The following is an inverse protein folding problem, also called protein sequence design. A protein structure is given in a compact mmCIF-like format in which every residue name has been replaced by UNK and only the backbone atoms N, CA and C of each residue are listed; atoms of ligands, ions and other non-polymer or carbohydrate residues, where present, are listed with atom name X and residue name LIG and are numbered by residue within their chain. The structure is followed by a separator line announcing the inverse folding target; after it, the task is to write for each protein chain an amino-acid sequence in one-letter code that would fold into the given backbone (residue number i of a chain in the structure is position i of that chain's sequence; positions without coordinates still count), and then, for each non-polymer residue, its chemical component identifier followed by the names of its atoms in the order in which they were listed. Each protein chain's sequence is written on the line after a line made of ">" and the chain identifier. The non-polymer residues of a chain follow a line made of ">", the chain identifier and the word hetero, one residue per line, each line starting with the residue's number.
data_IF_312790483532
#
_entry.id   IF_312790483532
#
_cell.length_a   1.000
_cell.length_b   1.000
_cell.length_c   1.000
_cell.angle_alpha   90.00
_cell.angle_beta   90.00
_cell.angle_gamma   90.00
#
_symmetry.space_group_name_H-M   'P 1'
#
loop_
_entity.id
_entity.type
_entity.pdbx_description
1 polymer ?
#
# COMPACT_ATOMS: atom_id res chain seq x y z
N UNK A 1 0.45 -9.78 27.02
CA UNK A 1 -0.12 -8.82 26.09
C UNK A 1 -2.06 -9.18 26.28
N UNK A 2 -2.53 -9.68 26.98
CA UNK A 2 -3.90 -10.49 26.81
C UNK A 2 -4.95 -9.10 26.94
N UNK A 3 -4.23 -7.98 27.96
CA UNK A 3 -4.61 -6.76 28.87
C UNK A 3 -5.23 -5.36 27.20
N UNK A 4 -4.74 -5.69 26.05
CA UNK A 4 -5.21 -3.85 25.21
C UNK A 4 -5.97 -4.74 24.56
N UNK A 5 -5.98 -5.90 24.40
CA UNK A 5 -6.93 -6.56 23.09
C UNK A 5 -8.41 -6.68 24.07
N UNK A 6 -8.59 -7.15 24.62
CA UNK A 6 -9.94 -6.76 25.33
C UNK A 6 -10.74 -5.51 25.35
N UNK A 7 -9.63 -4.85 26.23
CA UNK A 7 -10.23 -3.63 25.92
C UNK A 7 -10.41 -2.78 25.02
N UNK A 8 -10.15 -2.89 23.84
CA UNK A 8 -10.11 -2.53 22.41
C UNK A 8 -10.94 -3.06 21.59
N UNK A 9 -11.31 -4.41 22.22
CA UNK A 9 -12.88 -5.58 21.69
C UNK A 9 -14.02 -4.58 22.26
N UNK A 10 -14.15 -4.53 23.79
CA UNK A 10 -15.11 -3.79 24.22
C UNK A 10 -15.35 -2.31 23.81
N UNK A 11 -14.39 -1.63 23.96
CA UNK A 11 -14.38 -0.06 23.15
C UNK A 11 -15.09 -0.17 21.66
N UNK A 12 -14.62 -1.25 20.85
CA UNK A 12 -15.07 -1.10 19.54
C UNK A 12 -16.76 -1.71 19.42
N UNK A 13 -16.85 -2.78 20.67
CA UNK A 13 -18.22 -3.30 20.22
C UNK A 13 -19.43 -2.08 21.34
N UNK A 14 -19.12 -1.12 22.10
CA UNK A 14 -19.64 -0.16 22.31
C UNK A 14 -19.83 0.89 21.12
N UNK A 15 -18.98 1.34 20.50
CA UNK A 15 -19.37 2.23 19.17
C UNK A 15 -19.86 1.73 18.39
N UNK A 16 -19.91 0.48 18.10
CA UNK A 16 -20.70 0.04 16.78
C UNK A 16 -22.19 -0.23 17.57
N UNK A 17 -22.62 -0.64 18.73
CA UNK A 17 -23.95 -0.18 19.18
C UNK A 17 -24.55 1.33 19.10
N UNK A 18 -23.60 2.36 19.37
CA UNK A 18 -24.17 3.60 19.30
C UNK A 18 -24.26 4.30 18.07
N UNK A 19 -23.25 3.20 17.09
CA UNK A 19 -23.83 3.76 15.79
C UNK A 19 -25.24 3.16 14.89
N UNK A 20 -25.29 1.70 15.48
CA UNK A 20 -26.11 1.43 15.30
C UNK A 20 -28.10 1.68 15.71
N UNK A 21 -27.91 2.27 17.12
CA UNK A 21 -28.84 3.22 17.73
C UNK A 21 -28.88 4.37 16.90
N UNK A 22 -28.01 5.18 16.94
CA UNK A 22 -27.84 6.21 15.86
C UNK A 22 -28.61 5.71 14.22
N UNK A 23 -28.33 5.02 14.09
CA UNK A 23 -28.57 4.83 12.76
C UNK A 23 -30.67 4.12 12.80
N UNK A 24 -30.82 3.92 13.80
CA UNK A 24 -32.59 3.02 13.89
C UNK A 24 -33.07 4.70 14.45
N UNK A 25 -32.31 5.53 14.98
CA UNK A 25 -32.91 6.99 15.00
C UNK A 25 -32.72 7.58 14.13
N UNK A 26 -32.49 7.22 13.00
CA UNK A 26 -32.28 8.30 12.20
C UNK A 26 -31.47 9.94 12.45
N UNK A 27 -30.24 9.94 13.18
CA UNK A 27 -29.39 10.70 13.63
C UNK A 27 -28.26 10.15 12.91
N UNK A 28 -28.38 11.13 11.75
CA UNK A 28 -27.33 11.07 10.26
C UNK A 28 -25.83 12.04 10.85
N UNK A 29 -26.19 12.66 11.70
CA UNK A 29 -24.83 13.50 12.10
C UNK A 29 -24.03 12.72 13.47
N UNK A 30 -24.67 11.86 14.00
CA UNK A 30 -24.34 11.58 15.42
C UNK A 30 -23.61 10.40 14.82
N UNK A 31 -24.47 9.60 13.80
CA UNK A 31 -23.99 8.38 13.02
C UNK A 31 -22.61 8.31 12.25
N UNK A 32 -22.85 9.48 11.77
CA UNK A 32 -21.10 10.21 10.98
C UNK A 32 -19.97 10.66 12.28
N UNK A 33 -20.32 10.79 13.29
CA UNK A 33 -19.46 11.44 13.98
C UNK A 33 -19.08 10.08 14.78
N UNK A 34 -19.58 9.18 14.97
CA UNK A 34 -18.97 7.96 15.82
C UNK A 34 -18.21 7.12 14.52
N UNK A 35 -19.01 7.10 12.96
CA UNK A 35 -17.68 6.41 12.12
C UNK A 35 -16.82 7.43 12.34
N UNK A 36 -16.31 8.13 12.16
CA UNK A 36 -15.06 9.24 12.44
C UNK A 36 -14.21 8.86 13.30
N UNK A 37 -14.96 8.67 14.52
CA UNK A 37 -14.81 8.48 15.72
C UNK A 37 -13.65 6.89 15.41
N UNK A 38 -14.44 6.28 15.33
CA UNK A 38 -13.79 4.68 14.84
C UNK A 38 -12.47 4.67 13.86
N UNK A 39 -12.94 5.41 12.83
CA UNK A 39 -12.00 5.82 11.74
C UNK A 39 -10.56 6.18 12.94
N UNK A 40 -10.73 7.01 13.40
CA UNK A 40 -9.49 7.55 14.11
C UNK A 40 -8.88 6.77 15.04
N UNK A 41 -9.38 5.95 15.99
CA UNK A 41 -8.59 4.95 16.80
C UNK A 41 -8.41 3.87 15.59
N UNK A 42 -8.63 3.77 14.44
CA UNK A 42 -7.90 2.86 13.63
C UNK A 42 -6.53 3.35 13.42
N UNK A 43 -6.53 5.04 12.71
CA UNK A 43 -5.74 5.85 11.86
C UNK A 43 -4.42 6.10 13.17
N UNK A 44 -4.65 5.70 14.53
CA UNK A 44 -3.20 6.19 15.30
C UNK A 44 -3.08 4.60 15.03
N UNK A 45 -3.37 3.48 15.22
CA UNK A 45 -2.55 2.27 15.44
C UNK A 45 -1.95 2.11 13.67
N UNK A 46 -2.47 2.35 12.68
CA UNK A 46 -2.28 2.38 11.47
C UNK A 46 -1.00 3.00 11.42
N UNK A 47 -0.85 4.56 11.75
CA UNK A 47 0.05 5.39 11.37
C UNK A 47 1.40 4.75 12.23
N UNK A 48 1.40 4.56 13.33
CA UNK A 48 2.26 4.11 14.10
C UNK A 48 3.09 2.86 13.02
N UNK A 49 2.32 1.66 12.56
CA UNK A 49 2.77 0.18 11.43
C UNK A 49 3.88 1.28 10.95
N UNK A 50 2.84 2.24 9.69
CA UNK A 50 3.81 2.84 9.10
C UNK A 50 4.94 3.49 9.43
N UNK A 51 4.90 3.99 10.73
CA UNK A 51 5.91 4.62 11.28
C UNK A 51 7.06 3.37 11.51
N UNK A 52 6.95 2.13 12.29
CA UNK A 52 7.72 1.59 12.24
C UNK A 52 8.39 0.72 10.57
N UNK A 53 7.42 0.92 10.17
CA UNK A 53 8.06 -0.23 8.91
C UNK A 53 8.99 1.33 8.03
N UNK A 54 9.02 2.59 7.64
CA UNK A 54 9.77 3.49 7.23
C UNK A 54 10.66 3.26 8.35
N UNK A 55 10.54 3.19 9.49
CA UNK A 55 12.30 3.79 10.07
C UNK A 55 12.77 2.31 9.82
N UNK A 56 12.37 1.01 9.76
CA UNK A 56 13.38 -0.25 9.62
C UNK A 56 14.26 0.23 8.22
N UNK A 57 13.05 0.54 7.00
CA UNK A 57 13.40 0.46 5.21
C UNK A 57 14.47 1.62 5.26
N UNK A 58 14.30 2.27 6.16
CA UNK A 58 15.16 3.64 6.15
C UNK A 58 16.17 2.80 6.31
N UNK A 59 16.37 2.73 7.59
CA UNK A 59 17.96 1.94 8.31
C UNK A 59 18.54 1.19 7.33
N UNK A 60 17.61 0.14 7.47
CA UNK A 60 18.26 -1.04 6.33
C UNK A 60 19.11 -0.09 5.05
N UNK A 61 18.64 0.74 4.58
CA UNK A 61 18.50 1.93 3.20
C UNK A 61 20.27 2.43 3.51
N UNK A 62 20.01 3.01 4.68
CA UNK A 62 21.52 4.07 5.18
C UNK A 62 22.42 2.77 5.21
N UNK A 63 22.31 1.73 5.81
CA UNK A 63 23.62 1.01 6.65
C UNK A 63 23.76 -0.01 5.71
N UNK A 64 23.16 -0.19 4.40
CA UNK A 64 23.51 -1.42 3.79
C UNK A 64 23.35 -1.21 2.10
N UNK A 65 22.54 0.54 1.84
CA UNK A 65 22.34 0.59 0.77
C UNK A 65 21.17 -0.16 -0.16
N UNK A 66 21.13 0.45 -1.36
CA UNK A 66 19.72 0.53 -1.94
C UNK A 66 19.61 -1.34 -2.01
N UNK A 67 21.10 -1.82 -2.19
CA UNK A 67 21.05 -3.68 -2.77
C UNK A 67 20.58 -4.28 -1.43
N UNK A 68 21.16 -3.95 0.15
CA UNK A 68 20.83 -4.37 1.14
C UNK A 68 19.57 -4.28 1.70
N UNK A 69 18.48 -3.20 0.91
CA UNK A 69 17.25 -2.45 1.41
C UNK A 69 16.17 -3.70 0.40
N UNK A 70 16.90 -3.83 -0.99
CA UNK A 70 16.12 -4.83 -1.59
C UNK A 70 16.06 -6.31 -0.96
N UNK A 71 17.37 -6.38 -0.70
CA UNK A 71 17.46 -7.91 -0.14
C UNK A 71 16.50 -8.47 0.86
N UNK A 72 16.57 -7.24 1.83
CA UNK A 72 15.37 -7.47 2.98
C UNK A 72 13.82 -7.60 2.62
N UNK A 73 13.53 -6.65 1.85
CA UNK A 73 12.08 -6.66 0.76
C UNK A 73 11.85 -7.69 0.07
N UNK A 74 12.99 -8.53 -0.37
CA UNK A 74 12.46 -9.78 -1.44
C UNK A 74 12.69 -10.95 -0.28
N UNK A 75 13.46 -11.04 1.09
CA UNK A 75 13.37 -12.08 2.06
C UNK A 75 11.57 -11.94 2.52
N UNK A 76 11.22 -10.59 2.73
CA UNK A 76 9.82 -10.52 2.86
C UNK A 76 9.04 -10.62 2.29
N UNK A 77 8.98 -10.36 1.29
CA UNK A 77 8.15 -10.95 0.03
C UNK A 77 8.04 -12.49 -0.25
N UNK A 78 9.15 -13.30 0.21
CA UNK A 78 8.90 -14.81 -0.08
C UNK A 78 8.30 -15.41 0.82
N UNK A 79 8.13 -14.62 2.33
CA UNK A 79 8.00 -14.61 3.71
C UNK A 79 6.30 -14.94 3.22
N UNK A 80 5.60 -14.07 2.41
CA UNK A 80 4.40 -13.66 1.95
C UNK A 80 4.05 -14.00 0.63
N UNK A 81 4.75 -15.29 0.12
CA UNK A 81 4.24 -15.47 -1.61
C UNK A 81 3.12 -16.35 -0.99
N UNK A 82 2.90 -16.91 -0.29
CA UNK A 82 1.57 -18.17 -0.24
C UNK A 82 0.15 -16.88 -0.28
N UNK A 83 0.27 -16.18 0.51
CA UNK A 83 -0.85 -14.47 0.09
C UNK A 83 -0.94 -14.11 -1.51
N UNK A 84 0.33 -13.65 -1.80
CA UNK A 84 0.60 -13.49 -2.63
C UNK A 84 0.04 -14.37 -3.78
N UNK A 85 0.03 -15.57 -4.08
CA UNK A 85 -0.35 -17.17 -4.54
C UNK A 85 -1.83 -17.09 -4.17
N UNK A 86 -2.06 -16.77 -3.42
CA UNK A 86 -4.01 -16.55 -3.25
C UNK A 86 -4.50 -16.14 -4.05
N UNK A 87 -4.02 -14.49 -3.83
CA UNK A 87 -4.39 -13.72 -4.71
C UNK A 87 -4.65 -13.59 -6.21
N UNK A 88 -3.39 -14.58 -6.74
CA UNK A 88 -3.52 -14.70 -8.57
C UNK A 88 -4.68 -15.81 -8.53
N UNK A 89 -4.74 -16.64 -7.56
CA UNK A 89 -5.50 -17.85 -8.22
C UNK A 89 -7.24 -17.03 -7.89
N UNK A 90 -7.26 -16.01 -7.49
CA UNK A 90 -8.92 -15.23 -7.79
C UNK A 90 -8.95 -14.92 -8.69
N UNK A 91 -10.48 -15.18 -8.95
CA UNK A 91 -11.24 -14.08 -10.49
C UNK A 91 -10.70 -12.98 -9.98
N UNK A 92 -10.52 -11.79 -11.28
CA UNK A 92 -10.20 -11.07 -10.73
C UNK A 92 -11.20 -9.51 -10.24
N UNK A 93 -12.23 -9.96 -10.37
CA UNK A 93 -13.15 -9.14 -9.64
C UNK A 93 -13.26 -9.33 -8.00
N UNK A 94 -12.75 -10.18 -7.72
CA UNK A 94 -12.70 -10.73 -5.89
C UNK A 94 -11.12 -10.38 -5.98
N UNK A 95 -10.16 -10.48 -6.41
CA UNK A 95 -8.95 -9.56 -6.45
C UNK A 95 -8.81 -8.44 -6.37
N UNK A 96 -9.75 -7.23 -6.94
CA UNK A 96 -10.00 -6.11 -7.06
C UNK A 96 -10.60 -5.53 -5.57
N UNK A 97 -12.17 -6.74 -5.37
CA UNK A 97 -12.81 -6.92 -3.80
C UNK A 97 -11.70 -6.56 -2.85
N UNK A 98 -10.76 -7.79 -3.06
CA UNK A 98 -10.01 -7.65 -1.55
C UNK A 98 -8.33 -6.55 -1.69
N UNK A 99 -8.30 -6.25 -2.66
CA UNK A 99 -7.19 -4.81 -2.79
C UNK A 99 -8.00 -3.74 -2.34
N UNK A 100 -9.64 -3.58 -2.61
CA UNK A 100 -10.16 -2.14 -2.29
C UNK A 100 -10.50 -2.45 -1.07
N UNK A 101 -10.73 -3.47 -0.70
CA UNK A 101 -10.82 -3.34 1.08
C UNK A 101 -9.20 -3.28 1.75
N UNK A 102 -8.56 -3.72 1.06
CA UNK A 102 -6.71 -3.59 2.27
C UNK A 102 -6.76 -2.28 1.75
N UNK A 103 -6.72 -1.47 0.97
CA UNK A 103 -6.33 -0.11 0.68
C UNK A 103 -7.17 0.84 1.38
N UNK A 104 -8.28 0.31 2.14
CA UNK A 104 -9.47 1.29 2.43
C UNK A 104 -8.72 0.99 3.90
N UNK A 105 -8.28 -0.27 4.48
CA UNK A 105 -7.55 -0.48 6.24
C UNK A 105 -5.83 0.37 5.78
N UNK A 106 -5.66 1.04 4.80
CA UNK A 106 -4.51 2.09 5.07
C UNK A 106 -4.49 3.49 4.98
N UNK A 107 -6.19 3.66 5.17
CA UNK A 107 -6.43 5.01 5.66
C UNK A 107 -6.22 6.65 5.02
N UNK A 108 -6.13 5.89 3.69
CA UNK A 108 -5.65 6.90 2.89
C UNK A 108 -7.56 7.33 2.14
N UNK A 109 -7.23 8.23 0.67
CA UNK A 109 -8.37 8.63 0.13
C UNK A 109 -8.56 7.58 -1.27
N UNK A 110 -9.19 6.74 -1.34
CA UNK A 110 -8.95 5.60 -2.54
C UNK A 110 -10.13 6.31 -3.58
N UNK A 111 -9.81 6.18 -4.82
CA UNK A 111 -10.68 6.28 -5.85
C UNK A 111 -10.54 4.88 -6.71
N UNK A 112 -11.82 3.80 -7.00
CA UNK A 112 -11.52 3.12 -8.02
C UNK A 112 -12.35 3.09 -9.80
N UNK A 113 -11.71 3.05 -10.43
CA UNK A 113 -11.88 3.82 -11.75
C UNK A 113 -12.01 2.26 -12.73
N UNK A 114 -13.05 1.84 -13.89
CA UNK A 114 -12.86 0.82 -14.47
C UNK A 114 -13.09 1.36 -15.78
N UNK A 115 -12.10 0.43 -16.61
CA UNK A 115 -12.22 0.34 -17.90
C UNK A 115 -12.55 -0.79 -18.61
N UNK A 116 -11.99 -0.97 -19.94
CA UNK A 116 -12.49 -2.29 -20.58
C UNK A 116 -11.27 -3.39 -20.30
N UNK A 117 -10.25 -2.36 -19.91
CA UNK A 117 -9.04 -3.09 -20.42
C UNK A 117 -8.86 -3.76 -18.57
N UNK A 118 -8.84 -2.86 -17.34
CA UNK A 118 -8.42 -2.74 -16.24
C UNK A 118 -9.09 -1.63 -15.18
N UNK A 119 -8.45 -2.54 -13.89
CA UNK A 119 -8.86 -1.14 -12.71
C UNK A 119 -8.02 -0.53 -12.11
N UNK A 120 -8.41 1.18 -11.91
CA UNK A 120 -7.11 2.05 -11.49
C UNK A 120 -7.57 2.55 -9.93
N UNK A 121 -6.30 1.95 -9.44
CA UNK A 121 -6.82 2.29 -8.40
C UNK A 121 -6.22 3.51 -8.27
N UNK A 122 -6.67 5.08 -7.46
CA UNK A 122 -6.21 6.08 -7.43
C UNK A 122 -6.29 6.94 -6.00
N UNK A 123 -4.50 7.02 -5.19
CA UNK A 123 -4.89 6.99 -4.05
C UNK A 123 -4.35 8.48 -3.58
N UNK A 124 -5.09 9.28 -3.09
CA UNK A 124 -4.70 10.98 -3.07
C UNK A 124 -5.67 11.44 -1.71
N UNK A 125 -4.08 11.44 -0.59
CA UNK A 125 -3.07 10.73 -0.30
C UNK A 125 -2.99 9.47 -0.25
N UNK A 126 -2.13 8.66 -1.01
CA UNK A 126 -1.67 7.06 -0.07
C UNK A 126 -1.42 7.39 1.30
N UNK A 127 -2.33 6.69 2.39
CA UNK A 127 -2.13 6.96 3.87
C UNK A 127 -1.52 6.08 4.03
N UNK A 128 -0.10 5.30 3.43
CA UNK A 128 1.15 5.00 3.80
C UNK A 128 2.12 6.27 3.23
N UNK A 129 2.85 5.52 1.57
CA UNK A 129 3.53 6.26 1.06
C UNK A 129 3.72 7.97 0.71
N UNK A 130 2.46 7.94 0.67
CA UNK A 130 2.12 9.02 -0.03
C UNK A 130 1.87 10.22 1.01
N UNK A 131 1.41 9.59 2.64
CA UNK A 131 1.40 10.67 3.62
C UNK A 131 2.67 11.22 3.95
N UNK A 132 3.62 9.92 3.56
CA UNK A 132 4.44 10.42 4.60
C UNK A 132 5.54 11.40 3.52
N UNK A 133 5.53 10.89 2.19
CA UNK A 133 6.25 12.65 1.11
C UNK A 133 5.08 13.43 1.99
N UNK A 134 4.20 13.75 1.55
CA UNK A 134 3.58 15.20 2.14
C UNK A 134 3.65 15.70 3.59
N UNK A 135 4.03 14.62 4.74
CA UNK A 135 4.65 14.91 5.75
C UNK A 135 6.36 15.25 6.17
N UNK A 136 6.62 15.39 4.75
CA UNK A 136 8.39 15.94 4.51
C UNK A 136 9.09 15.09 5.05
N UNK A 137 8.53 13.45 5.48
CA UNK A 137 9.22 12.72 6.31
C UNK A 137 10.56 12.02 5.74
N UNK A 138 11.22 12.41 4.67
CA UNK A 138 12.31 11.99 3.90
C UNK A 138 13.17 13.36 4.11
N UNK A 139 13.05 14.62 4.85
CA UNK A 139 13.60 15.64 5.26
C UNK A 139 14.07 15.87 6.56
N UNK A 140 14.56 16.98 6.97
CA UNK A 140 15.03 17.02 8.45
C UNK A 140 13.58 17.14 9.58
N UNK A 141 13.30 16.92 10.34
CA UNK A 141 14.33 16.57 11.16
C UNK A 141 14.43 14.37 11.54
N UNK A 142 13.43 13.82 10.57
CA UNK A 142 13.13 12.48 10.13
C UNK A 142 14.47 11.86 9.30
N UNK A 143 14.34 12.63 8.40
CA UNK A 143 15.69 12.62 7.24
C UNK A 143 15.43 10.67 6.97
N UNK A 144 14.53 9.96 6.17
CA UNK A 144 14.51 9.14 6.26
C UNK A 144 15.01 9.05 4.62
N UNK A 145 15.40 7.20 4.46
CA UNK A 145 16.34 6.95 2.74
C UNK A 145 15.42 7.11 1.99
N UNK A 146 16.48 7.66 0.83
CA UNK A 146 15.93 7.70 -0.66
C UNK A 146 16.48 6.39 -1.12
N UNK A 147 16.33 6.03 -2.30
CA UNK A 147 17.05 5.29 -3.23
C UNK A 147 17.44 6.29 -4.22
N UNK A 148 18.60 6.90 -3.96
CA UNK A 148 19.41 8.11 -4.65
C UNK A 148 19.01 7.65 -6.48
N UNK A 149 19.88 6.75 -6.83
CA UNK A 149 19.75 6.44 -8.12
C UNK A 149 18.28 5.72 -8.98
N UNK A 150 18.11 5.89 -10.48
CA UNK A 150 17.02 5.63 -11.20
C UNK A 150 17.65 3.65 -11.14
N UNK A 151 16.88 2.72 -10.32
CA UNK A 151 16.81 1.69 -9.84
C UNK A 151 15.23 0.92 -10.56
N UNK A 152 15.66 -0.24 -10.40
CA UNK A 152 14.24 -1.01 -10.55
C UNK A 152 13.42 -0.72 -9.06
N UNK A 153 14.38 -1.04 -8.10
CA UNK A 153 13.77 -1.04 -6.40
C UNK A 153 13.02 -0.01 -6.36
N UNK A 154 13.35 1.41 -6.98
CA UNK A 154 12.86 2.73 -7.20
C UNK A 154 12.12 3.04 -8.27
N UNK A 155 11.43 1.89 -9.14
CA UNK A 155 10.75 2.14 -10.40
C UNK A 155 11.35 2.66 -11.74
N UNK A 156 12.57 3.06 -11.31
CA UNK A 156 13.25 3.57 -12.23
C UNK A 156 13.56 5.28 -11.89
N UNK A 157 12.80 5.80 -10.61
CA UNK A 157 12.63 6.93 -10.15
C UNK A 157 14.26 7.65 -9.51
N UNK A 158 14.30 8.67 -9.70
CA UNK A 158 15.71 9.21 -8.77
C UNK A 158 15.07 9.82 -7.67
N UNK A 159 15.59 9.29 -6.22
CA UNK A 159 15.51 9.52 -5.02
C UNK A 159 13.87 8.95 -4.46
N UNK A 160 13.83 7.70 -4.85
CA UNK A 160 12.48 7.06 -4.40
C UNK A 160 12.46 7.11 -3.01
N UNK A 161 11.38 6.88 -2.67
CA UNK A 161 11.00 6.75 -0.62
C UNK A 161 11.31 5.45 -0.71
N UNK A 162 12.62 5.12 0.81
CA UNK A 162 12.46 3.58 0.99
C UNK A 162 10.85 3.18 1.20
N UNK A 163 10.39 3.76 1.87
CA UNK A 163 9.30 2.75 2.24
C UNK A 163 8.41 2.70 1.16
N UNK A 164 7.78 3.17 0.09
CA UNK A 164 7.83 2.71 -1.12
C UNK A 164 8.42 1.70 -1.95
N UNK A 165 9.55 1.47 -2.10
CA UNK A 165 10.25 0.46 -2.59
C UNK A 165 9.48 -0.68 -1.94
N UNK A 166 8.83 -1.18 -1.03
CA UNK A 166 8.21 -2.75 -0.90
C UNK A 166 7.27 -2.47 -2.32
N UNK A 167 6.04 -1.79 -2.70
CA UNK A 167 5.45 -1.81 -3.68
C UNK A 167 6.37 -2.47 -4.95
N UNK A 168 7.15 -1.81 -5.05
CA UNK A 168 7.97 -2.00 -6.51
C UNK A 168 8.60 -3.12 -6.50
N UNK A 169 9.06 -3.52 -5.37
CA UNK A 169 9.74 -5.63 -5.16
C UNK A 169 8.66 -6.15 -5.23
N UNK A 170 7.63 -6.16 -3.78
CA UNK A 170 6.58 -7.15 -3.87
C UNK A 170 5.75 -7.26 -4.67
N UNK A 171 4.94 -6.36 -4.99
CA UNK A 171 3.97 -6.73 -6.11
C UNK A 171 4.29 -6.37 -7.43
N UNK A 172 5.76 -5.89 -8.28
CA UNK A 172 5.68 -6.18 -9.65
C UNK A 172 7.33 -6.48 -9.37
N UNK A 173 8.17 -6.46 -9.13
CA UNK A 173 9.75 -7.36 -9.20
C UNK A 173 9.39 -8.83 -8.66
N UNK A 174 9.18 -9.55 -8.19
CA UNK A 174 8.81 -10.93 -7.40
C UNK A 174 7.78 -11.32 -7.92
N UNK A 175 6.55 -10.09 -8.01
CA UNK A 175 5.59 -11.14 -8.65
C UNK A 175 5.84 -11.26 -10.16
N UNK A 176 6.44 -10.46 -10.68
CA UNK A 176 6.61 -10.73 -11.78
C UNK A 176 7.65 -12.27 -12.17
N UNK A 177 8.75 -12.16 -11.08
CA UNK A 177 9.18 -13.72 -11.34
C UNK A 177 8.70 -14.92 -10.81
N UNK A 178 7.76 -14.70 -9.78
CA UNK A 178 6.65 -15.56 -9.25
C UNK A 178 5.76 -16.10 -10.18
N UNK A 179 4.82 -15.25 -10.84
CA UNK A 179 3.59 -15.37 -12.09
C UNK A 179 4.09 -14.85 -13.49
N UNK A 180 5.11 -14.60 -13.54
CA UNK A 180 5.24 -13.71 -14.96
C UNK A 180 4.92 -12.28 -15.30
N UNK A 181 4.14 -11.99 -14.26
CA UNK A 181 3.38 -10.57 -14.45
C UNK A 181 3.31 -9.78 -13.19
N UNK A 182 3.15 -8.46 -12.72
CA UNK A 182 3.37 -7.43 -11.71
C UNK A 182 1.52 -7.91 -11.55
N UNK A 183 0.90 -8.05 -10.30
CA UNK A 183 -0.29 -8.27 -9.79
C UNK A 183 -0.65 -6.96 -9.65
N UNK A 184 0.02 -5.27 -8.84
CA UNK A 184 -0.54 -4.08 -8.97
C UNK A 184 0.54 -3.08 -9.84
N UNK A 185 0.25 -3.29 -10.88
CA UNK A 185 1.39 -2.79 -12.30
C UNK A 185 1.09 -1.13 -11.47
N UNK A 186 2.25 -0.54 -10.70
CA UNK A 186 2.54 0.69 -9.71
C UNK A 186 2.71 1.95 -11.15
N UNK A 187 2.22 3.39 -10.91
CA UNK A 187 2.56 4.42 -11.79
C UNK A 187 3.35 4.90 -10.44
N UNK A 188 5.06 5.38 -10.39
CA UNK A 188 5.27 5.79 -8.99
C UNK A 188 5.04 7.75 -9.39
N UNK A 189 4.31 7.98 -8.29
CA UNK A 189 3.92 9.67 -7.57
C UNK A 189 5.66 10.12 -7.49
N UNK A 190 5.53 11.54 -8.61
CA UNK A 190 6.83 12.40 -9.08
C UNK A 190 7.36 13.43 -8.05
N UNK A 191 5.57 13.76 -7.10
CA UNK A 191 6.04 14.51 -6.26
C UNK A 191 5.09 14.45 -4.79
N UNK A 192 5.09 14.36 -3.73
CA UNK A 192 4.17 14.63 -2.78
C UNK A 192 3.26 14.77 -3.07
N UNK A 193 2.30 15.57 -3.61
CA UNK A 193 1.09 16.16 -3.66
C UNK A 193 0.58 15.18 -5.18
N UNK A 194 1.38 14.56 -6.09
CA UNK A 194 1.08 13.67 -7.07
C UNK A 194 0.01 12.16 -5.93
N UNK A 195 -1.12 11.76 -6.90
CA UNK A 195 -1.77 10.78 -6.26
C UNK A 195 -0.61 9.52 -6.54
N UNK A 196 -0.38 8.42 -5.64
CA UNK A 196 -0.18 6.75 -5.78
C UNK A 196 -0.97 6.25 -7.01
N UNK A 197 -0.67 5.62 -7.66
CA UNK A 197 -1.73 4.80 -8.65
C UNK A 197 -1.08 3.63 -9.20
N UNK A 198 -2.31 2.46 -9.36
CA UNK A 198 -1.58 1.46 -9.42
C UNK A 198 -2.53 1.18 -10.27
N UNK A 199 -2.69 -0.41 -11.66
CA UNK A 199 -3.41 -0.78 -11.95
C UNK A 199 -3.73 -2.04 -11.85
N UNK A 200 -5.02 -2.78 -12.02
CA UNK A 200 -5.03 -4.32 -12.17
C UNK A 200 -5.73 -4.75 -12.93
N UNK A 201 -4.83 -5.14 -13.83
CA UNK A 201 -5.31 -5.50 -15.70
C UNK A 201 -6.63 -6.51 -15.71
N UNK A 202 -7.40 -7.16 -16.71
CA UNK A 202 -8.19 -7.94 -16.31
C UNK A 202 -7.69 -9.49 -17.08
N UNK A 203 -6.70 -8.83 -17.78
CA UNK A 203 -6.18 -10.05 -18.43
C UNK A 203 -4.42 -9.70 -18.49
N UNK A 204 -3.70 -10.07 -17.30
CA UNK A 204 -2.58 -9.85 -17.45
C UNK A 204 -1.31 -9.71 -18.63
N UNK A 205 -2.27 -10.49 -19.55
CA UNK A 205 -1.41 -10.47 -20.93
C UNK A 205 -1.19 -8.85 -21.37
N UNK A 206 -2.12 -8.18 -21.04
CA UNK A 206 -2.51 -7.11 -21.71
C UNK A 206 -2.04 -5.79 -21.15
N UNK A 207 -0.48 -6.19 -20.09
CA UNK A 207 0.18 -5.06 -19.40
C UNK A 207 1.46 -4.71 -20.95
N UNK A 208 1.18 -3.70 -20.69
CA UNK A 208 2.32 -3.10 -21.41
C UNK A 208 3.66 -3.30 -21.63
N UNK A 209 4.40 -3.47 -22.12
CA UNK A 209 5.59 -3.67 -22.02
C UNK A 209 6.84 -2.84 -21.08
N UNK A 210 6.52 -1.81 -21.60
CA UNK A 210 7.31 -0.78 -20.26
C UNK A 210 6.98 -0.98 -18.93
N UNK A 211 5.97 -1.45 -18.54
CA UNK A 211 6.39 -1.33 -17.11
C UNK A 211 7.12 -2.89 -16.47
N UNK A 212 7.24 -4.12 -17.30
CA UNK A 212 8.23 -4.86 -17.35
C UNK A 212 9.42 -4.34 -17.41
N UNK A 213 9.91 -3.75 -18.60
CA UNK A 213 11.23 -2.27 -18.64
C UNK A 213 12.13 -2.04 -17.42
N UNK A 214 10.60 -0.87 -16.97
CA UNK A 214 11.12 -0.10 -15.70
C UNK A 214 11.47 -0.90 -14.56
N UNK A 215 11.41 -2.07 -14.41
CA UNK A 215 11.78 -3.30 -13.33
C UNK A 215 12.72 -4.22 -13.71
N UNK A 216 13.59 -3.62 -15.22
CA UNK A 216 14.54 -4.52 -15.32
C UNK A 216 13.97 -6.22 -15.74
N UNK A 217 12.94 -6.67 -15.95
CA UNK A 217 12.02 -7.90 -16.69
C UNK A 217 11.78 -7.78 -18.42
N UNK A 218 11.54 -8.81 -18.52
CA UNK A 218 11.35 -9.04 -20.03
C UNK A 218 9.72 -9.34 -19.42
N UNK A 219 8.93 -9.33 -20.61
CA UNK A 219 7.43 -9.52 -20.73
C UNK A 219 7.46 -10.68 -21.75
N UNK A 220 7.36 -11.89 -20.92
CA UNK A 220 6.97 -13.67 -21.45
C UNK A 220 6.03 -13.35 -22.26
N UNK A 221 5.88 -14.02 -23.45
CA UNK A 221 4.73 -13.95 -24.50
C UNK A 221 3.89 -14.97 -24.23
#
# INVERSE_FOLDING_TARGET
>A
MQYIEQYFRKEQAIISKEIEKAIREKDDEKAKKLLEEREKQHLFIHDVYIEMMVSCFSYMGKVYGDKGLEGVLRHSGEMQKEGFTAWENMPVEDFVRATAHLMKTHMGKVKLIEDDEKFTFIHNPCGSGGRLMRERAYEPPKNYYKIKEAKPIGFGEKDYPSYCAHCAVWNNIQATEWFGHPQWVHEPAKSPDDPCVFHIYKDPKKIPEKYFKRIAKEKKK
#
